data_IF_030545666234
#
_entry.id   IF_030545666234
#
_cell.length_a   1.000
_cell.length_b   1.000
_cell.length_c   1.000
_cell.angle_alpha   90.00
_cell.angle_beta   90.00
_cell.angle_gamma   90.00
#
_symmetry.space_group_name_H-M   'P 1'
#
loop_
_entity.id
_entity.type
_entity.pdbx_description
1 polymer ?
#
# COMPACT_ATOMS: atom_id res chain seq x y z
N UNK A 1 20.74 7.26 3.16
CA UNK A 1 19.31 7.96 1.95
C UNK A 1 19.02 6.90 1.23
N UNK A 2 17.53 6.90 1.89
CA UNK A 2 16.49 6.56 0.71
C UNK A 2 16.31 6.44 -0.65
N UNK A 3 16.74 5.96 -1.42
CA UNK A 3 16.90 6.22 -2.81
C UNK A 3 15.63 5.30 -3.28
N UNK A 4 14.12 5.41 -3.20
CA UNK A 4 12.63 5.45 -3.35
C UNK A 4 12.94 5.65 -5.33
N UNK A 5 12.77 4.44 -5.99
CA UNK A 5 12.54 4.51 -7.46
C UNK A 5 10.78 4.06 -7.74
N UNK A 6 10.16 4.68 -8.33
CA UNK A 6 8.73 4.56 -8.54
C UNK A 6 8.98 3.65 -10.02
N UNK A 7 7.79 2.57 -10.23
CA UNK A 7 8.10 1.32 -10.60
C UNK A 7 6.32 1.93 -11.01
N UNK A 8 6.28 2.50 -12.39
CA UNK A 8 4.65 2.90 -12.73
C UNK A 8 4.46 1.84 -13.61
N UNK A 9 3.53 0.84 -13.71
CA UNK A 9 3.24 -0.13 -15.16
C UNK A 9 4.53 -0.71 -16.13
N UNK A 10 4.71 -1.62 -15.74
CA UNK A 10 5.97 -2.72 -16.11
C UNK A 10 5.78 -4.13 -16.00
N UNK A 11 6.38 -4.70 -16.85
CA UNK A 11 6.08 -6.56 -16.37
C UNK A 11 7.10 -6.99 -15.72
N UNK A 12 6.48 -7.75 -14.71
CA UNK A 12 7.19 -8.16 -13.69
C UNK A 12 8.72 -8.29 -14.32
N UNK A 13 9.17 -8.90 -15.22
CA UNK A 13 10.90 -8.34 -15.64
C UNK A 13 11.82 -7.44 -15.01
N UNK A 14 10.80 -6.72 -15.31
CA UNK A 14 11.08 -4.68 -14.86
C UNK A 14 11.28 -4.84 -13.76
N UNK A 15 10.50 -5.17 -13.12
CA UNK A 15 10.29 -5.15 -11.78
C UNK A 15 11.55 -5.87 -10.89
N UNK A 16 12.02 -7.55 -12.31
CA UNK A 16 13.05 -7.89 -11.22
C UNK A 16 14.21 -7.14 -11.59
N UNK A 17 14.30 -6.84 -12.76
CA UNK A 17 15.33 -6.23 -13.00
C UNK A 17 16.06 -5.15 -11.45
N UNK A 18 14.98 -4.18 -11.60
CA UNK A 18 15.45 -3.31 -10.57
C UNK A 18 15.73 -3.70 -8.80
N UNK A 19 14.87 -5.07 -8.80
CA UNK A 19 15.42 -5.56 -7.27
C UNK A 19 16.47 -6.38 -7.42
N UNK A 20 16.86 -6.42 -8.49
CA UNK A 20 18.16 -7.21 -8.86
C UNK A 20 19.39 -6.36 -8.56
N UNK A 21 19.47 -5.59 -8.91
CA UNK A 21 20.33 -4.30 -8.83
C UNK A 21 20.57 -3.97 -7.41
N UNK A 22 19.45 -3.80 -6.44
CA UNK A 22 19.99 -3.93 -5.37
C UNK A 22 20.75 -5.18 -4.50
N UNK A 23 20.18 -6.75 -4.94
CA UNK A 23 21.02 -7.77 -4.59
C UNK A 23 22.69 -7.60 -4.13
N UNK A 24 23.19 -6.66 -5.35
CA UNK A 24 24.21 -6.53 -5.44
C UNK A 24 24.91 -5.92 -4.38
N UNK A 25 24.53 -5.06 -3.42
CA UNK A 25 24.63 -4.33 -2.57
C UNK A 25 24.74 -4.55 -1.00
N UNK A 26 26.22 -5.65 -0.71
CA UNK A 26 26.24 -6.87 0.19
C UNK A 26 25.71 -6.54 1.59
N UNK A 27 26.00 -5.17 1.88
CA UNK A 27 25.27 -4.96 3.41
C UNK A 27 24.20 -4.01 3.82
N UNK A 28 22.89 -3.76 2.49
CA UNK A 28 21.17 -4.03 2.63
C UNK A 28 20.53 -4.59 2.87
N UNK A 29 19.54 -4.25 4.04
CA UNK A 29 18.15 -4.91 3.41
C UNK A 29 17.37 -4.07 2.51
N UNK A 30 16.70 -4.93 1.43
CA UNK A 30 15.60 -4.23 0.67
C UNK A 30 14.25 -4.54 0.79
N UNK A 31 13.69 -3.67 0.58
CA UNK A 31 12.09 -4.14 0.36
C UNK A 31 11.03 -3.04 -0.38
N UNK A 32 10.02 -3.70 -0.78
CA UNK A 32 9.40 -3.55 -1.66
C UNK A 32 7.76 -2.63 -1.17
N UNK A 33 7.00 -1.63 -1.58
CA UNK A 33 5.89 -1.10 -1.41
C UNK A 33 5.31 -1.33 -2.87
N UNK A 34 4.71 -2.67 -3.06
CA UNK A 34 3.77 -2.06 -4.48
C UNK A 34 2.28 -2.43 -4.26
N UNK A 35 1.41 -1.61 -5.21
CA UNK A 35 -0.21 -1.91 -4.99
C UNK A 35 -0.30 -3.13 -5.80
N UNK A 36 -1.51 -3.74 -5.13
CA UNK A 36 -2.09 -5.17 -5.47
C UNK A 36 -2.51 -5.08 -6.58
N UNK A 37 -3.30 -3.66 -6.62
CA UNK A 37 -3.97 -3.74 -8.13
C UNK A 37 -2.97 -3.18 -9.56
N UNK A 38 -1.86 -3.00 -9.14
CA UNK A 38 -1.18 -2.62 -10.03
C UNK A 38 -0.20 -3.77 -10.25
N UNK A 39 -0.49 -5.13 -9.88
CA UNK A 39 0.65 -6.28 -10.28
C UNK A 39 0.30 -6.46 -11.91
N UNK A 40 1.50 -7.26 -12.51
CA UNK A 40 1.03 -7.16 -13.86
C UNK A 40 0.55 -8.57 -13.66
N UNK A 41 0.09 -9.11 -14.63
CA UNK A 41 -0.43 -11.00 -14.96
C UNK A 41 0.68 -11.91 -14.93
N UNK A 42 1.95 -10.99 -15.48
CA UNK A 42 3.25 -12.48 -15.27
C UNK A 42 3.69 -12.43 -14.17
N UNK A 43 3.40 -11.62 -13.01
CA UNK A 43 4.06 -11.35 -11.53
C UNK A 43 3.94 -12.92 -10.74
N UNK A 44 5.19 -13.55 -10.28
CA UNK A 44 5.31 -14.53 -9.43
C UNK A 44 4.02 -15.03 -8.80
N UNK A 45 3.66 -16.63 -8.90
CA UNK A 45 2.47 -16.73 -8.21
C UNK A 45 1.42 -15.98 -8.80
N UNK A 46 1.19 -15.27 -9.85
CA UNK A 46 0.01 -14.63 -10.09
C UNK A 46 -1.48 -15.62 -10.29
N UNK A 47 -1.23 -16.79 -10.88
CA UNK A 47 -2.57 -17.68 -11.09
C UNK A 47 -3.09 -18.13 -9.88
N UNK A 48 -1.88 -18.76 -9.00
CA UNK A 48 -2.09 -19.35 -7.72
C UNK A 48 -2.71 -18.44 -6.65
N UNK A 49 -2.03 -17.73 -6.60
CA UNK A 49 -2.21 -16.16 -5.91
C UNK A 49 -4.06 -15.70 -6.05
N UNK A 50 -4.48 -15.59 -7.17
CA UNK A 50 -5.76 -15.22 -7.15
C UNK A 50 -6.99 -16.12 -7.18
N UNK A 51 -6.27 -17.15 -7.01
CA UNK A 51 -7.16 -18.35 -6.90
C UNK A 51 -7.95 -18.28 -5.28
N UNK A 52 -7.00 -17.73 -4.24
CA UNK A 52 -7.10 -17.34 -2.96
C UNK A 52 -8.03 -16.56 -2.15
N UNK A 53 -9.38 -16.65 -1.59
CA UNK A 53 -10.26 -15.90 -1.65
C UNK A 53 -10.28 -15.20 -0.58
N UNK A 54 -9.61 -15.50 0.67
CA UNK A 54 -8.88 -14.23 1.88
C UNK A 54 -7.67 -13.70 0.85
N UNK A 55 -8.08 -12.34 1.63
CA UNK A 55 -7.15 -10.86 1.22
C UNK A 55 -5.80 -10.99 1.49
N UNK A 56 -5.95 -11.45 3.18
CA UNK A 56 -4.30 -11.80 3.52
C UNK A 56 -3.44 -13.16 3.15
N UNK A 57 -4.43 -13.87 3.18
CA UNK A 57 -3.28 -15.13 2.02
C UNK A 57 -2.93 -14.63 1.19
N UNK A 58 -3.82 -14.11 0.65
CA UNK A 58 -3.53 -13.96 -1.02
C UNK A 58 -2.55 -13.41 -1.00
N UNK A 59 -2.07 -12.41 -0.50
CA UNK A 59 -1.15 -11.14 -0.65
C UNK A 59 0.11 -11.93 0.41
N UNK A 60 0.24 -12.42 1.04
CA UNK A 60 1.34 -12.90 1.53
C UNK A 60 1.49 -14.35 0.59
N UNK A 61 0.31 -15.09 -0.34
CA UNK A 61 1.01 -15.56 -1.42
C UNK A 61 1.82 -14.99 -2.14
N UNK A 62 1.50 -14.11 -2.90
CA UNK A 62 2.39 -13.19 -3.81
C UNK A 62 3.86 -12.86 -3.14
N UNK A 63 3.89 -12.61 -2.15
CA UNK A 63 4.77 -11.99 -1.32
C UNK A 63 5.99 -12.95 -1.28
N UNK A 64 5.50 -14.57 -0.94
CA UNK A 64 6.14 -15.66 -1.02
C UNK A 64 6.64 -16.03 -2.03
N UNK A 65 5.69 -15.66 -3.16
CA UNK A 65 6.61 -16.21 -4.33
C UNK A 65 7.46 -15.43 -5.04
N UNK A 66 7.35 -14.21 -4.88
CA UNK A 66 7.83 -12.75 -4.96
C UNK A 66 9.25 -12.92 -4.45
N UNK A 67 9.39 -13.67 -3.07
CA UNK A 67 10.55 -13.66 -2.27
C UNK A 67 11.29 -14.75 -2.61
N UNK A 68 10.72 -15.71 -3.20
CA UNK A 68 11.22 -17.18 -3.80
C UNK A 68 12.02 -16.62 -5.05
N UNK A 69 11.24 -15.92 -5.69
CA UNK A 69 11.91 -15.66 -6.96
C UNK A 69 12.86 -14.21 -7.19
N UNK A 70 13.17 -13.47 -6.21
CA UNK A 70 13.90 -12.61 -5.93
C UNK A 70 15.41 -13.54 -5.48
N UNK A 71 15.36 -14.83 -4.62
CA UNK A 71 16.32 -15.53 -4.24
C UNK A 71 17.42 -14.64 -2.83
N UNK A 72 16.70 -14.06 -2.52
CA UNK A 72 17.57 -13.43 -1.23
C UNK A 72 17.21 -12.84 0.02
N UNK A 73 17.85 -13.71 0.86
CA UNK A 73 17.02 -13.21 2.47
C UNK A 73 17.65 -11.91 3.09
N UNK A 74 18.01 -11.27 2.29
CA UNK A 74 17.82 -9.93 2.50
C UNK A 74 16.91 -8.98 2.03
N UNK A 75 16.05 -9.40 1.50
CA UNK A 75 14.58 -9.02 0.49
C UNK A 75 13.64 -9.36 1.40
N UNK A 76 12.56 -8.15 2.19
CA UNK A 76 11.97 -8.27 2.89
C UNK A 76 9.99 -7.77 1.83
N UNK A 77 9.63 -8.80 1.01
CA UNK A 77 9.06 -8.46 -0.17
C UNK A 77 7.85 -7.83 1.09
N UNK A 78 7.02 -6.85 0.12
CA UNK A 78 5.58 -5.84 0.71
C UNK A 78 5.00 -5.59 -0.57
N UNK A 79 3.40 -5.91 -0.21
CA UNK A 79 2.51 -5.74 -1.31
C UNK A 79 1.40 -5.37 -0.57
N UNK A 80 1.08 -4.06 -0.37
CA UNK A 80 -0.13 -3.07 0.00
C UNK A 80 -1.38 -3.87 -0.87
N UNK A 81 -2.06 -3.87 0.27
CA UNK A 81 -3.67 -4.41 0.11
C UNK A 81 -4.17 -3.21 -0.86
N UNK A 82 -4.44 -3.86 -1.50
CA UNK A 82 -5.82 -2.77 -3.04
C UNK A 82 -4.36 -1.75 -3.86
N UNK A 83 -4.18 -0.57 -2.69
CA UNK A 83 -3.47 0.15 -3.35
C UNK A 83 -3.09 0.87 -1.84
N UNK A 84 -1.99 1.81 -1.75
CA UNK A 84 -1.90 2.67 -1.08
C UNK A 84 -2.22 3.34 -0.19
N UNK A 85 -3.82 4.15 -0.94
CA UNK A 85 -4.71 5.15 -0.06
C UNK A 85 -5.11 3.85 0.23
N UNK A 86 -5.42 3.15 0.87
CA UNK A 86 -6.24 2.00 1.86
C UNK A 86 -5.66 2.43 3.16
N UNK A 87 -4.10 3.09 3.49
CA UNK A 87 -3.66 3.40 4.35
C UNK A 87 -3.59 5.03 4.80
N UNK A 88 -4.55 5.66 3.66
CA UNK A 88 -5.41 7.37 3.58
C UNK A 88 -6.15 7.09 4.95
N UNK A 89 -7.39 6.06 4.78
CA UNK A 89 -8.29 5.59 5.38
C UNK A 89 -8.24 5.94 6.87
N UNK A 90 -6.57 5.33 7.41
CA UNK A 90 -6.23 5.49 8.84
C UNK A 90 -6.49 6.67 9.42
N UNK A 91 -6.69 7.91 8.35
CA UNK A 91 -6.95 9.40 8.84
C UNK A 91 -7.64 10.48 7.83
N UNK A 92 -8.77 9.95 7.46
CA UNK A 92 -9.99 10.77 6.52
C UNK A 92 -9.92 12.08 7.41
N UNK A 93 -9.80 12.44 8.38
CA UNK A 93 -10.36 14.00 9.01
C UNK A 93 -9.42 14.20 8.62
N UNK A 94 -7.96 14.30 8.10
CA UNK A 94 -7.01 15.15 8.35
C UNK A 94 -7.21 15.33 6.58
N UNK A 95 -8.14 15.27 5.53
CA UNK A 95 -8.24 15.12 4.22
C UNK A 95 -9.08 16.67 4.27
N UNK A 96 -9.68 16.85 5.17
CA UNK A 96 -10.72 18.15 5.63
C UNK A 96 -9.41 19.21 5.56
N UNK A 97 -8.63 18.90 6.49
CA UNK A 97 -7.28 20.10 6.57
C UNK A 97 -6.97 20.99 4.72
N UNK A 98 -7.10 19.72 4.03
CA UNK A 98 -5.91 20.00 2.50
C UNK A 98 -7.88 20.20 1.70
N UNK A 99 -9.23 19.75 1.75
CA UNK A 99 -9.80 20.04 0.88
C UNK A 99 -11.24 19.96 1.72
N UNK A 100 -11.09 21.30 1.78
CA UNK A 100 -12.29 22.23 2.74
C UNK A 100 -13.64 21.78 2.15
N UNK A 101 -15.13 21.65 3.38
CA UNK A 101 -16.17 21.31 2.79
C UNK A 101 -16.79 20.19 1.63
N UNK A 102 -15.84 19.50 2.40
CA UNK A 102 -15.89 17.33 1.86
C UNK A 102 -16.62 17.15 2.77
N UNK A 103 -16.68 17.53 3.78
CA UNK A 103 -17.22 17.01 5.33
C UNK A 103 -17.95 15.66 4.83
N UNK A 104 -19.05 15.97 4.45
CA UNK A 104 -19.75 15.17 4.25
C UNK A 104 -19.83 13.74 3.56
N UNK A 105 -19.48 14.31 2.77
CA UNK A 105 -18.16 13.10 1.47
C UNK A 105 -17.21 11.96 2.32
N UNK A 106 -16.43 12.88 3.23
CA UNK A 106 -15.38 12.49 4.24
C UNK A 106 -16.46 11.46 5.19
N UNK A 107 -17.40 11.71 6.16
CA UNK A 107 -18.28 11.00 6.64
C UNK A 107 -18.90 9.87 6.40
N UNK A 108 -19.10 9.88 4.89
CA UNK A 108 -19.63 8.88 4.47
C UNK A 108 -18.50 7.78 4.08
N UNK A 109 -17.24 8.21 3.85
CA UNK A 109 -16.40 7.02 3.76
C UNK A 109 -15.83 6.34 4.80
N UNK A 110 -15.97 7.69 6.37
CA UNK A 110 -15.94 6.83 7.04
C UNK A 110 -16.63 5.66 7.96
N UNK A 111 -17.87 6.07 7.30
CA UNK A 111 -19.22 4.69 7.27
C UNK A 111 -18.96 4.01 6.80
N UNK A 112 -18.45 3.92 5.68
CA UNK A 112 -18.51 2.83 4.60
C UNK A 112 -17.02 2.28 5.18
N UNK A 113 -16.15 2.76 5.96
CA UNK A 113 -15.10 2.20 6.48
C UNK A 113 -15.31 1.28 7.79
N UNK A 114 -16.33 1.73 8.69
CA UNK A 114 -17.45 0.97 9.66
C UNK A 114 -17.69 -0.16 9.86
N UNK A 115 -17.75 -0.46 8.10
CA UNK A 115 -18.76 -1.91 8.09
C UNK A 115 -17.45 -2.98 7.34
N UNK A 116 -15.89 -2.56 7.73
CA UNK A 116 -15.29 -3.77 7.51
C UNK A 116 -14.18 -3.47 8.89
N UNK A 117 -13.65 -4.54 9.07
CA UNK A 117 -12.53 -4.84 9.99
C UNK A 117 -11.62 -3.67 10.32
N UNK A 118 -10.63 -3.16 9.62
CA UNK A 118 -9.70 -2.40 9.60
C UNK A 118 -9.69 -1.73 7.72
N UNK A 119 -8.62 -0.71 7.62
CA UNK A 119 -8.99 -0.21 6.47
C UNK A 119 -8.17 -1.07 5.51
N UNK A 120 -7.47 -1.98 5.36
CA UNK A 120 -7.08 -2.85 4.40
C UNK A 120 -8.06 -3.42 3.84
N UNK A 121 -8.87 -3.95 4.24
CA UNK A 121 -9.93 -4.70 4.29
C UNK A 121 -11.06 -3.94 3.35
N UNK A 122 -10.97 -2.26 3.21
CA UNK A 122 -11.98 -1.41 2.62
C UNK A 122 -12.38 -1.46 1.39
N UNK A 123 -12.39 -2.37 0.47
CA UNK A 123 -12.37 -2.97 -1.02
C UNK A 123 -11.95 -4.14 -1.17
N UNK A 124 -12.62 -4.56 -2.60
CA UNK A 124 -12.62 -6.22 -2.72
C UNK A 124 -11.99 -6.15 -4.40
N UNK A 125 -12.85 -4.81 -5.09
CA UNK A 125 -12.85 -4.66 -6.18
C UNK A 125 -12.05 -3.89 -7.22
N UNK A 126 -11.23 -3.60 -8.09
CA UNK A 126 -10.02 -2.42 -8.61
C UNK A 126 -11.76 -1.56 -9.07
N UNK A 127 -12.80 -1.84 -9.48
CA UNK A 127 -13.66 -0.44 -10.07
C UNK A 127 -13.84 0.35 -8.96
N UNK A 128 -13.33 -0.38 -7.87
CA UNK A 128 -14.03 0.98 -6.41
C UNK A 128 -12.81 0.63 -5.31
N UNK A 129 -12.41 0.85 -6.06
CA UNK A 129 -10.08 0.98 -5.38
C UNK A 129 -10.25 2.03 -4.29
N UNK A 130 -9.74 2.23 -3.50
CA UNK A 130 -9.50 3.00 -2.15
C UNK A 130 -9.09 4.34 -2.56
N UNK A 131 -8.75 4.52 -3.80
CA UNK A 131 -8.04 5.84 -4.16
C UNK A 131 -9.35 5.99 -5.30
N UNK A 132 -9.92 5.24 -5.42
CA UNK A 132 -11.81 5.95 -6.53
C UNK A 132 -12.56 6.70 -5.47
N UNK A 133 -12.41 6.02 -4.14
CA UNK A 133 -13.61 6.57 -3.20
C UNK A 133 -12.92 7.67 -2.96
N UNK A 134 -11.92 7.63 -2.32
CA UNK A 134 -11.50 9.66 -1.92
C UNK A 134 -11.36 10.36 -2.95
N UNK A 135 -10.94 9.70 -4.85
CA UNK A 135 -11.14 11.18 -5.38
C UNK A 135 -12.92 11.29 -5.41
N UNK A 136 -13.69 10.16 -5.91
CA UNK A 136 -15.06 10.95 -5.78
C UNK A 136 -15.49 11.69 -4.47
N UNK A 137 -15.41 11.26 -3.68
CA UNK A 137 -15.02 12.05 -2.13
C UNK A 137 -15.13 13.31 -2.31
N UNK A 138 -14.41 13.93 -2.50
CA UNK A 138 -13.09 14.91 -3.02
C UNK A 138 -13.86 15.84 -4.36
N UNK A 139 -13.80 15.23 -5.60
CA UNK A 139 -13.95 15.72 -6.42
C UNK A 139 -15.28 15.62 -7.04
N UNK A 140 -16.24 14.92 -7.16
CA UNK A 140 -17.35 14.22 -6.85
C UNK A 140 -18.31 15.62 -6.35
N UNK A 141 -18.52 16.25 -5.15
CA UNK A 141 -19.36 17.49 -5.44
C UNK A 141 -19.01 18.22 -6.20
N UNK A 142 -20.29 18.96 -6.71
CA UNK A 142 -20.53 20.34 -7.99
C UNK A 142 -19.58 21.41 -7.37
N UNK A 143 -19.53 21.29 -6.20
CA UNK A 143 -19.37 22.62 -5.20
C UNK A 143 -17.69 22.58 -4.58
N UNK A 144 -16.93 21.50 -4.87
CA UNK A 144 -15.60 21.38 -4.57
C UNK A 144 -14.58 21.97 -5.80
N UNK A 145 -14.02 22.98 -5.84
CA UNK A 145 -12.56 22.90 -6.63
C UNK A 145 -11.69 22.18 -6.59
N UNK A 146 -11.38 21.39 -6.11
CA UNK A 146 -10.11 20.36 -5.54
C UNK A 146 -10.08 19.13 -6.49
N UNK A 147 -8.82 18.90 -6.91
CA UNK A 147 -8.49 17.81 -7.78
C UNK A 147 -7.57 17.07 -6.59
N UNK A 148 -7.92 15.56 -6.18
CA UNK A 148 -6.97 15.02 -5.63
C UNK A 148 -5.91 14.61 -5.88
N UNK A 149 -4.84 15.60 -5.27
CA UNK A 149 -3.56 15.64 -5.13
C UNK A 149 -2.70 13.96 -4.52
N UNK A 150 -3.01 12.69 -5.29
CA UNK A 150 -2.85 11.51 -3.99
C UNK A 150 -1.78 11.85 -3.79
N UNK A 151 0.22 12.19 -4.14
CA UNK A 151 1.09 11.84 -3.54
C UNK A 151 1.32 12.55 -2.29
N UNK A 152 0.61 14.23 -2.48
CA UNK A 152 0.70 15.21 -1.42
C UNK A 152 -0.90 14.48 -0.06
N UNK A 153 -1.56 14.38 -0.30
CA UNK A 153 -2.05 13.93 0.33
C UNK A 153 -2.42 13.00 1.30
N UNK A 154 -1.13 11.59 0.22
CA UNK A 154 -0.79 10.41 1.60
C UNK A 154 0.21 10.64 2.33
N UNK A 155 1.65 11.14 1.65
CA UNK A 155 2.29 12.26 2.27
C UNK A 155 1.81 12.89 3.81
N UNK A 156 0.54 13.60 3.64
CA UNK A 156 0.12 14.61 4.66
C UNK A 156 -0.78 13.69 5.91
N UNK A 157 -1.29 12.78 4.96
CA UNK A 157 -2.17 12.21 6.02
C UNK A 157 -1.10 11.03 6.90
N UNK A 158 -0.54 10.40 6.24
CA UNK A 158 0.85 9.21 6.76
C UNK A 158 1.68 10.25 8.18
N UNK A 159 2.22 11.65 7.89
CA UNK A 159 2.71 12.40 8.44
C UNK A 159 1.96 12.76 9.99
N UNK A 160 0.14 13.07 9.85
CA UNK A 160 -0.51 13.14 11.01
C UNK A 160 -0.77 12.21 11.43
N UNK A 161 -1.15 10.90 11.14
CA UNK A 161 -1.87 9.27 11.31
C UNK A 161 -0.56 9.26 12.57
N UNK A 162 1.19 9.22 11.64
CA UNK A 162 1.74 8.42 12.20
C UNK A 162 1.95 7.24 12.75
N UNK A 163 3.06 6.24 12.50
CA UNK A 163 3.35 4.91 12.44
C UNK A 163 2.66 4.32 13.79
N UNK A 164 2.26 4.61 14.53
CA UNK A 164 1.84 3.96 15.50
C UNK A 164 0.23 3.41 15.18
N UNK A 165 -0.61 4.63 14.90
CA UNK A 165 -1.44 4.33 13.74
C UNK A 165 -1.63 3.78 13.35
N UNK A 166 -0.86 3.65 12.29
CA UNK A 166 -0.70 3.31 10.77
C UNK A 166 -0.74 1.75 11.45
N UNK A 167 -0.06 1.44 12.32
CA UNK A 167 0.70 -0.08 12.88
C UNK A 167 -0.45 -0.73 13.18
N UNK A 168 -1.62 0.10 14.13
CA UNK A 168 -2.71 -0.52 15.06
C UNK A 168 -3.74 -0.76 14.32
N UNK A 169 -4.08 -0.12 13.17
CA UNK A 169 -5.02 0.09 12.00
C UNK A 169 -4.42 -1.17 11.18
N UNK A 170 -3.68 -1.27 10.57
CA UNK A 170 -3.36 -2.09 9.20
C UNK A 170 -2.72 -3.35 9.80
N UNK A 171 -3.02 -4.49 10.11
CA UNK A 171 -2.10 -5.40 10.46
C UNK A 171 -1.23 -6.38 9.40
N UNK A 172 -1.45 -6.09 8.18
CA UNK A 172 -0.34 -6.37 7.18
C UNK A 172 0.59 -5.54 7.08
N UNK A 173 0.47 -4.07 7.38
CA UNK A 173 1.21 -3.06 7.29
C UNK A 173 2.43 -3.01 8.60
N UNK A 174 1.60 -3.72 9.35
CA UNK A 174 2.46 -3.93 10.93
C UNK A 174 3.09 -4.75 10.86
N UNK A 175 2.81 -6.11 10.37
CA UNK A 175 3.58 -7.14 10.39
C UNK A 175 4.66 -6.72 9.57
N UNK A 176 4.93 -6.27 8.44
CA UNK A 176 5.91 -5.55 7.37
C UNK A 176 6.41 -5.05 7.99
N UNK A 177 6.15 -3.73 8.71
CA UNK A 177 7.47 -3.11 9.68
C UNK A 177 7.91 -3.74 10.77
N UNK A 178 7.29 -4.72 11.15
CA UNK A 178 8.08 -5.76 12.48
C UNK A 178 9.60 -6.86 11.53
N UNK A 179 8.69 -6.88 10.30
CA UNK A 179 10.31 -7.64 9.18
C UNK A 179 11.34 -6.54 9.58
N UNK A 180 11.12 -5.51 9.24
CA UNK A 180 11.78 -4.25 9.15
C UNK A 180 12.59 -4.20 10.38
N UNK A 181 12.14 -3.73 11.16
CA UNK A 181 12.54 -3.99 12.69
C UNK A 181 13.84 -4.65 13.19
N UNK A 182 12.87 -5.90 12.73
CA UNK A 182 14.00 -6.83 13.27
C UNK A 182 15.36 -7.36 12.50
N UNK A 183 15.25 -7.20 11.11
CA UNK A 183 16.24 -6.99 9.97
C UNK A 183 16.79 -5.85 10.61
N UNK A 184 16.82 -4.40 11.29
CA UNK A 184 17.40 -3.70 11.67
C UNK A 184 18.42 -4.05 13.53
N UNK A 185 17.47 -4.97 13.74
CA UNK A 185 18.39 -5.12 15.05
C UNK A 185 19.30 -6.63 14.67
N UNK A 186 19.31 -7.09 14.00
CA UNK A 186 20.16 -8.10 14.01
C UNK A 186 21.43 -7.79 12.86
N UNK A 187 21.63 -6.14 12.47
CA UNK A 187 22.71 -5.29 12.12
C UNK A 187 22.97 -5.77 10.87
N UNK A 188 22.06 -6.29 10.25
CA UNK A 188 21.92 -5.80 8.66
C UNK A 188 21.64 -4.57 8.22
N UNK A 189 22.59 -3.11 9.06
CA UNK A 189 22.19 -2.11 8.56
C UNK A 189 23.79 -1.78 7.83
#
# INVERSE_FOLDING_TARGET
GTNGARVCGGSAQAVFDRTRCYIREEHHVFTTMFDLYALPNDFPGYSEANCIEDRYDRVVSFEKAFFKAVGSERFIPYIQLHEYEALVFCGLDYLLQMYKGCEKSIEKLKLDLSKVDNPELINDNPATAPSKRIIKAIEGEKKTRYNYDKPKAGKFVAQKVGMETLRSQCPHFNKWVEKLMAACDRGCV
#
